data_IF_186211018691
#
_entry.id   IF_186211018691
#
_cell.length_a   1.000
_cell.length_b   1.000
_cell.length_c   1.000
_cell.angle_alpha   90.00
_cell.angle_beta   90.00
_cell.angle_gamma   90.00
#
_symmetry.space_group_name_H-M   'P 1'
#
loop_
_entity.id
_entity.type
_entity.pdbx_description
1 polymer ?
#
# COMPACT_ATOMS: atom_id res chain seq x y z
N UNK A 1 -7.06 26.82 -19.92
CA UNK A 1 -6.43 27.21 -18.66
C UNK A 1 -6.43 25.97 -17.81
N UNK A 2 -7.20 25.58 -17.91
CA UNK A 2 -7.13 23.75 -17.01
C UNK A 2 -5.78 23.05 -17.91
N UNK A 3 -5.92 22.94 -18.96
CA UNK A 3 -4.32 22.03 -19.43
C UNK A 3 -2.99 22.67 -18.60
N UNK A 4 -3.19 23.86 -19.05
CA UNK A 4 -1.77 25.31 -18.60
C UNK A 4 -1.71 24.65 -17.21
N UNK A 5 -2.77 24.55 -16.15
CA UNK A 5 -2.44 24.66 -14.69
C UNK A 5 -1.87 23.06 -14.40
N UNK A 6 -2.60 21.57 -15.25
CA UNK A 6 -1.85 20.93 -15.01
C UNK A 6 -0.62 20.77 -15.50
N UNK A 7 -0.14 21.22 -16.37
CA UNK A 7 1.22 21.08 -16.84
C UNK A 7 1.89 21.70 -15.91
N UNK A 8 1.36 23.01 -15.26
CA UNK A 8 2.50 23.71 -14.01
C UNK A 8 1.95 23.37 -12.61
N UNK A 9 1.59 21.81 -12.49
CA UNK A 9 1.00 21.79 -11.03
C UNK A 9 2.05 21.59 -10.10
N UNK A 10 2.88 21.23 -10.91
CA UNK A 10 4.52 21.25 -9.52
C UNK A 10 4.67 22.55 -9.10
N UNK A 11 4.97 23.84 -10.44
CA UNK A 11 5.22 25.03 -9.69
C UNK A 11 4.27 25.92 -9.02
N UNK A 12 3.15 25.27 -8.91
CA UNK A 12 1.55 25.75 -8.33
C UNK A 12 1.72 24.94 -6.87
N UNK A 13 1.72 24.16 -6.57
CA UNK A 13 1.65 23.17 -5.66
C UNK A 13 3.12 23.27 -4.52
N UNK A 14 4.22 23.90 -5.01
CA UNK A 14 5.09 24.06 -3.73
C UNK A 14 4.87 25.18 -3.26
N UNK A 15 3.84 26.17 -3.68
CA UNK A 15 3.72 27.56 -2.95
C UNK A 15 3.13 27.24 -1.42
N UNK A 16 3.50 27.46 -0.60
CA UNK A 16 3.28 27.76 1.04
C UNK A 16 1.60 27.57 1.21
N UNK A 17 1.46 29.32 0.49
CA UNK A 17 -0.05 29.36 0.51
C UNK A 17 -1.05 28.23 0.16
N UNK A 18 -0.91 27.69 -1.05
CA UNK A 18 -1.42 26.36 -1.75
C UNK A 18 -1.86 25.49 -1.16
N UNK A 19 -0.48 25.36 -0.48
CA UNK A 19 -0.84 24.13 0.42
C UNK A 19 -1.12 24.07 1.61
N UNK A 20 -0.84 25.43 2.23
CA UNK A 20 -1.89 25.42 3.23
C UNK A 20 -3.31 25.73 3.15
N UNK A 21 -3.93 25.89 1.97
CA UNK A 21 -5.29 25.92 1.37
C UNK A 21 -5.59 24.89 1.25
N UNK A 22 -4.75 23.94 0.68
CA UNK A 22 -5.32 22.57 -0.01
C UNK A 22 -5.17 21.66 1.21
N UNK A 23 -4.42 21.49 2.55
CA UNK A 23 -4.48 20.68 3.64
C UNK A 23 -6.19 21.19 4.41
N UNK A 24 -6.36 22.73 4.32
CA UNK A 24 -7.63 23.25 4.73
C UNK A 24 -8.69 22.23 3.93
N UNK A 25 -9.10 21.93 2.81
CA UNK A 25 -9.80 21.93 2.07
C UNK A 25 -10.22 20.13 2.27
N UNK A 26 -8.85 19.97 2.31
CA UNK A 26 -9.08 18.13 2.60
C UNK A 26 -9.29 17.68 4.05
N UNK A 27 -9.16 18.88 5.10
CA UNK A 27 -9.50 18.61 6.48
C UNK A 27 -11.71 19.00 6.42
N UNK A 28 -11.78 19.82 5.06
CA UNK A 28 -13.24 19.81 5.52
C UNK A 28 -14.07 18.43 4.82
N UNK A 29 -13.33 18.36 3.79
CA UNK A 29 -13.79 17.82 2.31
C UNK A 29 -13.77 15.96 2.39
N UNK A 30 -12.91 15.48 3.70
CA UNK A 30 -12.29 14.21 4.02
C UNK A 30 -13.32 13.34 5.17
N UNK A 31 -14.55 13.07 4.84
CA UNK A 31 -15.10 12.46 5.84
C UNK A 31 -14.48 11.63 7.46
N UNK A 32 -14.19 12.37 8.19
CA UNK A 32 -13.68 11.08 9.17
C UNK A 32 -14.18 10.34 9.67
N UNK A 33 -13.74 9.34 8.77
CA UNK A 33 -14.30 7.64 9.13
C UNK A 33 -14.97 7.16 7.85
N UNK A 34 -14.41 6.91 7.03
CA UNK A 34 -15.00 5.11 6.23
C UNK A 34 -14.49 3.73 6.88
N UNK A 35 -16.08 4.17 7.94
CA UNK A 35 -16.44 2.83 8.25
C UNK A 35 -16.89 2.35 6.60
N UNK A 36 -15.84 1.35 6.34
CA UNK A 36 -16.72 0.35 5.22
C UNK A 36 -17.69 -0.50 5.08
N UNK A 37 -19.06 0.30 4.78
CA UNK A 37 -19.93 -0.84 4.85
C UNK A 37 -20.30 -1.41 3.66
N UNK A 38 -19.38 -2.33 3.18
CA UNK A 38 -19.07 -2.84 1.82
C UNK A 38 -18.87 -4.65 2.10
N UNK A 39 -19.70 -5.36 1.71
CA UNK A 39 -19.66 -6.72 1.74
C UNK A 39 -18.86 -7.21 2.10
N UNK A 40 -18.14 -7.69 3.48
CA UNK A 40 -17.09 -8.62 3.93
C UNK A 40 -16.42 -9.46 3.10
N UNK A 41 -15.53 -9.02 2.12
CA UNK A 41 -15.12 -9.74 1.31
C UNK A 41 -14.09 -11.43 2.03
N UNK A 42 -13.75 -12.36 2.01
CA UNK A 42 -12.92 -12.86 2.48
C UNK A 42 -11.87 -12.92 1.39
N UNK A 43 -10.60 -12.44 2.31
CA UNK A 43 -9.39 -12.88 1.63
C UNK A 43 -8.42 -13.81 2.02
N UNK A 44 -8.65 -14.94 1.53
CA UNK A 44 -7.89 -16.38 1.59
C UNK A 44 -6.14 -16.15 1.49
N UNK A 45 -5.58 -16.92 2.33
CA UNK A 45 -3.94 -17.00 2.24
C UNK A 45 -3.51 -17.42 0.68
N UNK A 46 -3.90 -17.94 0.09
CA UNK A 46 -3.58 -19.08 -1.48
C UNK A 46 -4.29 -17.68 -2.08
N UNK A 47 -5.18 -16.72 -2.19
CA UNK A 47 -5.52 -15.77 -3.31
C UNK A 47 -4.49 -14.70 -3.32
N UNK A 48 -3.45 -14.11 -1.93
CA UNK A 48 -3.00 -13.44 -2.56
C UNK A 48 -1.82 -13.05 -3.40
N UNK A 49 -1.25 -13.69 -3.66
CA UNK A 49 -0.36 -13.52 -4.78
C UNK A 49 -1.10 -13.37 -6.31
N UNK A 50 -2.45 -13.62 -6.41
CA UNK A 50 -3.31 -13.17 -7.51
C UNK A 50 -3.53 -11.50 -7.09
N UNK A 51 -3.94 -11.39 -6.09
CA UNK A 51 -4.48 -10.48 -5.25
C UNK A 51 -3.32 -8.91 -5.62
N UNK A 52 -2.41 -9.56 -5.34
CA UNK A 52 -1.21 -8.62 -5.31
C UNK A 52 -0.83 -8.14 -7.01
N UNK A 53 -0.90 -9.10 -8.09
CA UNK A 53 -0.93 -8.98 -8.90
C UNK A 53 -1.87 -7.64 -9.79
N UNK A 54 -3.49 -8.11 -8.97
CA UNK A 54 -4.41 -7.58 -9.86
C UNK A 54 -4.21 -6.52 -9.12
N UNK A 55 -4.65 -6.26 -7.45
CA UNK A 55 -5.63 -5.14 -6.86
C UNK A 55 -4.45 -4.50 -6.08
N UNK A 56 -3.38 -5.04 -5.66
CA UNK A 56 -2.41 -4.17 -4.57
C UNK A 56 -2.01 -2.77 -5.47
N UNK A 57 -2.13 -1.87 -4.19
CA UNK A 57 -0.71 -0.50 -4.54
C UNK A 57 0.14 -1.09 -4.36
N UNK A 58 1.58 -0.07 -5.30
CA UNK A 58 2.74 -0.39 -5.19
C UNK A 58 3.17 -0.95 -3.93
N UNK A 59 2.85 -0.23 -2.81
CA UNK A 59 3.77 0.02 -1.37
C UNK A 59 3.15 -1.83 -1.46
N UNK A 60 2.19 -2.37 -1.02
CA UNK A 60 1.51 -3.44 -1.02
C UNK A 60 2.16 -4.52 -1.79
N UNK A 61 2.23 -4.46 -2.66
CA UNK A 61 2.88 -5.39 -4.34
C UNK A 61 4.21 -5.67 -3.59
N UNK A 62 5.06 -4.42 -2.99
CA UNK A 62 6.73 -4.50 -3.18
C UNK A 62 6.59 -5.57 -2.28
N UNK A 63 6.05 -5.29 -0.81
CA UNK A 63 5.88 -6.23 0.25
C UNK A 63 5.52 -7.57 0.06
N UNK A 64 5.12 -7.77 -1.09
CA UNK A 64 4.31 -9.60 -1.83
C UNK A 64 5.95 -9.92 -2.12
N UNK A 65 5.66 -9.40 -3.10
CA UNK A 65 7.35 -9.42 -3.63
C UNK A 65 8.41 -9.90 -3.20
N UNK A 66 8.92 -8.82 -2.22
CA UNK A 66 10.44 -9.44 -1.60
C UNK A 66 10.09 -10.66 -0.40
N UNK A 67 8.72 -10.36 0.19
CA UNK A 67 8.04 -11.59 1.11
C UNK A 67 8.11 -12.72 0.39
N UNK A 68 7.76 -12.87 -0.91
CA UNK A 68 8.16 -13.91 -1.84
C UNK A 68 9.51 -14.47 -2.38
N UNK A 69 10.21 -13.29 -2.46
CA UNK A 69 11.57 -13.85 -2.60
C UNK A 69 12.80 -13.87 -1.31
N UNK A 70 11.78 -13.36 -0.58
CA UNK A 70 13.02 -13.72 0.72
C UNK A 70 12.76 -13.88 2.01
N UNK A 71 11.56 -14.99 1.32
CA UNK A 71 10.43 -15.77 2.45
C UNK A 71 10.68 -14.89 4.00
N UNK A 72 10.68 -14.00 4.18
CA UNK A 72 10.89 -12.64 5.20
C UNK A 72 10.44 -11.72 5.39
N UNK A 73 9.73 -10.90 6.22
CA UNK A 73 9.92 -9.06 6.29
C UNK A 73 10.35 -8.95 7.23
N UNK A 74 10.93 -7.40 7.70
CA UNK A 74 11.57 -6.90 8.62
C UNK A 74 10.18 -6.19 9.06
N UNK A 75 10.63 -5.97 11.15
CA UNK A 75 9.47 -5.59 11.63
C UNK A 75 8.14 -4.79 10.69
N UNK A 76 8.49 -3.61 10.22
CA UNK A 76 7.83 -2.46 10.27
C UNK A 76 7.45 -2.83 8.74
N UNK A 77 7.51 -4.13 7.57
CA UNK A 77 7.29 -4.42 6.33
C UNK A 77 5.95 -5.52 7.19
N UNK A 78 6.11 -6.73 8.10
CA UNK A 78 5.22 -7.32 8.87
C UNK A 78 3.95 -6.56 9.39
N UNK A 79 4.56 -5.18 10.32
CA UNK A 79 3.42 -4.67 10.28
C UNK A 79 2.63 -4.02 9.82
N UNK A 80 3.45 -2.93 8.58
CA UNK A 80 2.35 -2.83 6.90
C UNK A 80 1.50 -3.77 6.21
N UNK A 81 2.23 -4.27 6.26
CA UNK A 81 1.49 -5.74 5.29
C UNK A 81 0.71 -6.42 5.95
N UNK A 82 0.92 -7.10 7.54
CA UNK A 82 0.27 -7.46 8.07
C UNK A 82 -1.38 -7.23 8.36
N UNK A 83 -1.28 -6.02 8.58
CA UNK A 83 -2.71 -4.91 9.04
C UNK A 83 -2.75 -4.23 7.52
N UNK A 84 -2.53 -3.91 6.36
CA UNK A 84 -2.93 -4.35 4.95
C UNK A 84 -3.66 -5.42 5.05
N UNK A 85 -3.53 -6.84 4.92
CA UNK A 85 -3.86 -8.09 4.68
C UNK A 85 -5.26 -8.07 5.20
N UNK A 86 -5.19 -7.87 6.93
CA UNK A 86 -6.13 -7.84 7.91
C UNK A 86 -7.43 -7.03 7.38
N UNK A 87 -6.92 -5.42 6.72
CA UNK A 87 -8.27 -4.64 6.56
C UNK A 87 -8.71 -5.29 5.12
N UNK A 88 -7.69 -5.90 4.31
CA UNK A 88 -8.56 -6.17 3.09
C UNK A 88 -9.51 -7.70 3.16
N UNK A 89 -9.45 -7.61 4.41
CA UNK A 89 -10.07 -9.09 5.00
C UNK A 89 -9.76 -10.65 5.05
N UNK A 90 -8.57 -10.54 5.60
CA UNK A 90 -7.84 -11.99 5.72
C UNK A 90 -8.06 -12.10 6.95
N UNK A 91 -8.77 -13.22 7.05
CA UNK A 91 -9.28 -13.41 9.13
C UNK A 91 -7.92 -13.96 9.52
N UNK A 92 -8.12 -14.08 10.95
CA UNK A 92 -6.36 -14.39 11.60
C UNK A 92 -6.18 -16.23 11.19
N UNK A 93 -6.98 -16.74 11.45
CA UNK A 93 -6.79 -18.80 10.45
C UNK A 93 -5.91 -18.38 9.55
N UNK A 94 -6.47 -17.94 8.65
CA UNK A 94 -5.38 -17.53 7.18
C UNK A 94 -4.19 -17.23 6.81
N UNK A 95 -3.96 -15.54 7.74
CA UNK A 95 -3.27 -14.85 8.25
C UNK A 95 -2.22 -15.95 9.06
N UNK A 96 -2.28 -16.62 9.61
CA UNK A 96 -1.33 -17.48 10.46
C UNK A 96 -0.59 -19.02 9.99
N UNK A 97 -1.97 -19.32 8.52
CA UNK A 97 -1.10 -19.83 7.57
C UNK A 97 -0.74 -19.30 6.41
N UNK A 98 -0.63 -18.03 6.24
CA UNK A 98 -0.26 -17.74 5.07
C UNK A 98 1.34 -16.85 5.64
N UNK A 99 1.47 -16.33 7.00
CA UNK A 99 2.69 -16.06 7.04
C UNK A 99 3.86 -16.99 7.18
N UNK A 100 3.02 -18.49 8.34
CA UNK A 100 3.64 -19.50 8.59
C UNK A 100 4.33 -20.21 7.07
N UNK A 101 3.45 -20.39 5.51
CA UNK A 101 3.79 -20.98 4.52
C UNK A 101 5.46 -20.31 4.30
N UNK A 102 5.37 -18.75 4.20
CA UNK A 102 6.63 -18.15 3.85
C UNK A 102 7.31 -18.39 4.79
N UNK A 103 7.53 -18.25 6.53
CA UNK A 103 8.64 -17.59 7.24
C UNK A 103 9.35 -19.48 7.03
N UNK A 104 8.14 -20.48 7.33
CA UNK A 104 8.93 -21.83 7.30
C UNK A 104 10.02 -22.22 6.13
N UNK A 105 10.31 -21.28 5.31
CA UNK A 105 10.93 -21.40 3.78
C UNK A 105 12.07 -21.57 4.35
N UNK A 106 12.45 -20.57 5.62
CA UNK A 106 13.73 -19.94 6.47
C UNK A 106 13.84 -20.56 7.77
N UNK A 107 13.10 -21.14 8.60
CA UNK A 107 12.88 -21.46 9.60
C UNK A 107 12.17 -22.82 10.11
N UNK A 108 12.24 -23.01 11.16
CA UNK A 108 11.49 -24.16 11.41
C UNK A 108 9.84 -23.52 12.03
N UNK A 109 9.04 -24.67 12.22
CA UNK A 109 7.62 -24.46 12.52
C UNK A 109 7.86 -23.94 14.23
N UNK A 110 8.55 -24.78 15.26
CA UNK A 110 8.52 -24.28 16.72
C UNK A 110 9.28 -22.32 16.88
N UNK A 111 10.18 -22.42 15.49
CA UNK A 111 10.89 -20.94 15.88
C UNK A 111 9.93 -19.81 15.28
N UNK A 112 8.95 -20.06 14.26
CA UNK A 112 7.95 -19.48 14.05
C UNK A 112 6.82 -19.30 15.00
N UNK A 113 6.37 -20.28 15.78
CA UNK A 113 4.90 -20.32 16.44
C UNK A 113 5.70 -19.69 17.92
N UNK A 114 6.86 -19.56 18.29
CA UNK A 114 7.56 -18.98 19.48
C UNK A 114 7.65 -17.61 19.08
N UNK A 115 8.23 -17.38 18.08
CA UNK A 115 8.50 -15.81 17.44
C UNK A 115 7.34 -14.76 17.34
N UNK A 116 6.71 -15.39 16.14
CA UNK A 116 5.84 -14.64 15.16
C UNK A 116 4.37 -14.68 15.65
N UNK A 117 3.86 -16.18 15.61
CA UNK A 117 2.37 -16.16 16.08
C UNK A 117 1.76 -14.80 16.92
N UNK A 118 1.92 -14.86 17.75
CA UNK A 118 2.11 -14.05 19.16
C UNK A 118 1.73 -12.60 18.30
N UNK A 119 2.73 -11.54 17.56
CA UNK A 119 2.28 -10.69 16.64
C UNK A 119 1.73 -11.11 16.29
N UNK A 120 1.13 -11.96 15.67
CA UNK A 120 0.01 -11.80 14.22
C UNK A 120 -1.47 -11.72 14.99
N UNK A 121 -1.23 -12.65 15.90
CA UNK A 121 -2.87 -12.88 16.93
C UNK A 121 -2.69 -11.55 17.22
N UNK A 122 -1.94 -10.40 17.82
CA UNK A 122 -1.70 -9.14 18.78
C UNK A 122 -2.20 -8.00 17.78
N UNK A 123 -1.61 -8.11 16.29
CA UNK A 123 -2.51 -7.30 15.52
C UNK A 123 -3.54 -7.41 15.29
N UNK A 124 -4.61 -8.43 15.63
CA UNK A 124 -6.23 -9.07 15.21
C UNK A 124 -6.58 -8.76 16.41
N UNK A 125 -6.01 -8.49 17.73
CA UNK A 125 -6.63 -7.99 18.91
C UNK A 125 -7.04 -9.12 19.59
N UNK A 126 -6.35 -10.47 19.10
CA UNK A 126 -6.82 -11.52 19.46
C UNK A 126 -6.24 -12.12 21.06
N UNK A 127 -4.88 -11.05 21.37
CA UNK A 127 -4.17 -11.47 22.49
C UNK A 127 -3.82 -9.84 22.95
N UNK A 128 -4.04 -10.02 24.68
CA UNK A 128 -2.93 -8.58 25.11
C UNK A 128 -4.23 -8.13 25.28
N UNK A 129 -4.38 -6.38 25.39
CA UNK A 129 -5.32 -5.60 25.44
C UNK A 129 -6.38 -5.52 24.58
N UNK A 130 -6.35 -6.93 23.63
CA UNK A 130 -7.51 -6.83 22.49
C UNK A 130 -7.59 -5.84 21.75
N UNK A 131 -6.71 -4.93 21.61
CA UNK A 131 -7.00 -3.56 20.80
C UNK A 131 -6.59 -3.86 19.45
N UNK A 132 -7.66 -3.84 18.52
CA UNK A 132 -7.32 -3.84 16.87
C UNK A 132 -6.96 -2.99 16.30
N UNK A 133 -5.22 -3.34 15.99
CA UNK A 133 -5.34 -2.06 15.19
C UNK A 133 -5.90 -1.42 14.04
N UNK A 134 -5.66 -0.43 13.65
CA UNK A 134 -6.63 -0.32 12.43
C UNK A 134 -5.59 -0.52 11.18
N UNK A 135 -5.68 -0.65 9.87
CA UNK A 135 -4.94 -0.90 8.67
C UNK A 135 -4.05 0.91 8.55
N UNK A 136 -2.85 1.23 8.65
CA UNK A 136 -2.26 1.98 8.16
C UNK A 136 -2.73 3.04 6.70
N UNK A 137 -3.18 4.15 6.75
CA UNK A 137 -3.43 5.06 6.10
C UNK A 137 -1.99 5.49 5.35
N UNK A 138 -2.95 6.03 4.23
CA UNK A 138 -1.38 6.71 3.52
C UNK A 138 0.11 7.43 4.12
N UNK A 139 -1.16 8.56 5.08
CA UNK A 139 -0.32 9.45 5.60
C UNK A 139 0.74 9.00 6.83
N UNK A 140 0.18 7.87 7.42
CA UNK A 140 1.28 7.15 8.13
C UNK A 140 2.58 6.68 7.59
N UNK A 141 2.18 5.66 6.72
CA UNK A 141 3.39 5.33 5.77
C UNK A 141 4.07 6.03 4.98
N UNK A 142 3.29 7.42 4.57
CA UNK A 142 4.49 8.09 4.22
C UNK A 142 5.50 8.91 5.02
N UNK A 143 5.02 8.89 6.36
CA UNK A 143 5.85 9.09 7.63
C UNK A 143 6.96 8.43 7.93
N UNK A 144 7.18 7.34 7.32
CA UNK A 144 7.91 5.66 7.94
C UNK A 144 9.16 6.43 6.48
N UNK A 145 10.40 5.80 7.23
CA UNK A 145 11.95 5.88 6.37
C UNK A 145 12.12 4.13 6.74
N UNK A 146 12.21 4.05 5.76
CA UNK A 146 13.07 2.56 5.57
C UNK A 146 14.63 2.35 5.73
N UNK A 147 14.72 1.53 6.27
CA UNK A 147 16.51 1.13 6.07
C UNK A 147 17.20 0.47 5.16
N UNK A 148 18.18 -0.05 4.98
CA UNK A 148 18.53 -0.49 4.55
C UNK A 148 18.31 -1.87 4.00
N UNK A 149 17.20 -3.31 3.26
CA UNK A 149 16.83 -4.09 3.40
C UNK A 149 15.33 -4.03 4.12
N UNK A 150 14.93 -3.04 4.06
CA UNK A 150 13.75 -2.55 4.51
C UNK A 150 12.57 -2.42 3.40
N UNK A 151 11.60 -2.99 3.11
CA UNK A 151 10.73 -2.70 1.80
C UNK A 151 9.46 -2.14 2.35
N UNK A 152 9.32 -1.76 3.13
CA UNK A 152 8.00 -0.52 4.15
C UNK A 152 8.06 0.64 3.85
N UNK A 153 7.26 1.08 3.69
CA UNK A 153 6.42 2.67 3.47
C UNK A 153 6.18 2.79 1.92
N UNK A 154 5.92 4.20 1.18
CA UNK A 154 5.44 4.62 0.52
C UNK A 154 6.84 4.54 -0.68
N UNK A 155 6.61 3.75 -1.71
CA UNK A 155 7.67 3.57 -2.65
C UNK A 155 7.95 5.03 -3.53
N UNK A 156 6.60 5.57 -3.74
CA UNK A 156 6.48 6.61 -4.67
C UNK A 156 7.22 7.86 -3.85
N UNK A 157 7.76 7.59 -2.38
CA UNK A 157 8.28 8.78 -1.32
C UNK A 157 9.86 8.80 -1.60
N UNK A 158 9.96 6.70 -0.92
CA UNK A 158 11.58 6.54 -0.62
C UNK A 158 12.18 5.87 -1.46
N UNK A 159 11.83 5.63 -2.92
CA UNK A 159 12.48 5.17 -3.76
C UNK A 159 13.42 6.50 -4.85
N UNK A 160 14.55 5.80 -5.23
CA UNK A 160 15.08 6.86 -6.55
C UNK A 160 14.47 6.59 -7.67
N UNK A 161 15.37 7.10 -8.61
CA UNK A 161 14.28 7.06 -10.49
C UNK A 161 14.92 5.35 -10.67
N UNK A 162 15.90 4.74 -9.91
CA UNK A 162 16.78 3.53 -10.81
C UNK A 162 15.91 2.40 -10.08
N UNK A 163 15.67 2.06 -8.95
CA UNK A 163 15.08 1.38 -8.28
C UNK A 163 12.93 1.53 -8.49
N UNK A 164 12.47 2.80 -8.63
CA UNK A 164 11.35 2.93 -8.90
C UNK A 164 11.09 2.28 -10.38
N UNK A 165 11.84 2.46 -11.49
CA UNK A 165 11.69 2.39 -12.33
C UNK A 165 11.92 0.70 -13.03
N UNK A 166 12.72 0.06 -11.95
CA UNK A 166 12.69 -1.40 -12.07
C UNK A 166 11.15 -1.85 -11.50
N UNK A 167 11.04 -1.11 -10.16
CA UNK A 167 9.31 -1.84 -9.24
C UNK A 167 8.35 -1.50 -10.61
N UNK A 168 8.10 -0.55 -11.09
CA UNK A 168 7.51 -0.06 -12.27
C UNK A 168 7.38 -0.99 -13.37
N UNK A 169 8.64 -1.31 -13.64
CA UNK A 169 8.60 -2.11 -15.15
C UNK A 169 8.05 -3.94 -14.84
N UNK A 170 8.60 -4.64 -13.55
CA UNK A 170 8.26 -5.28 -12.34
C UNK A 170 6.72 -5.57 -12.69
N UNK A 171 5.83 -4.28 -12.48
CA UNK A 171 4.22 -4.63 -12.81
C UNK A 171 3.81 -3.68 -14.15
N UNK A 172 5.16 -4.20 -15.23
CA UNK A 172 4.02 -3.91 -16.81
C UNK A 172 3.56 -2.35 -16.73
N UNK A 173 4.61 -1.68 -16.41
CA UNK A 173 4.01 -0.46 -16.62
C UNK A 173 5.26 -0.06 -17.98
N UNK A 174 4.78 0.93 -18.87
CA UNK A 174 5.21 1.34 -20.00
C UNK A 174 6.42 2.03 -19.49
N UNK A 175 7.24 2.21 -19.99
CA UNK A 175 8.45 3.33 -19.88
C UNK A 175 7.91 4.71 -20.18
N UNK A 176 7.09 4.79 -20.92
CA UNK A 176 6.27 6.41 -21.07
C UNK A 176 5.51 6.70 -20.14
N UNK A 177 4.85 5.81 -19.36
CA UNK A 177 4.13 6.18 -17.97
C UNK A 177 4.72 6.17 -16.73
N UNK A 178 5.73 5.31 -16.92
CA UNK A 178 7.05 5.21 -15.56
C UNK A 178 7.71 6.75 -15.78
N UNK A 179 8.08 7.47 -16.75
CA UNK A 179 8.17 8.67 -16.60
C UNK A 179 7.09 9.88 -16.21
N UNK A 180 6.20 9.14 -16.70
CA UNK A 180 4.90 10.50 -16.22
C UNK A 180 4.88 10.64 -14.82
N UNK A 181 4.68 9.46 -13.82
CA UNK A 181 4.92 8.63 -12.57
C UNK A 181 6.04 9.19 -11.97
N UNK A 182 7.22 9.39 -12.36
CA UNK A 182 8.71 9.82 -12.00
C UNK A 182 8.43 11.01 -12.22
N UNK A 183 7.71 12.03 -13.24
CA UNK A 183 7.46 13.73 -13.11
C UNK A 183 6.74 13.74 -11.92
N UNK A 184 5.58 13.56 -11.60
CA UNK A 184 5.04 13.66 -10.26
C UNK A 184 5.36 13.51 -9.10
N UNK A 185 5.89 12.43 -9.30
CA UNK A 185 7.51 12.08 -7.37
C UNK A 185 8.35 12.95 -7.53
N UNK A 186 8.68 13.95 -8.68
CA UNK A 186 9.95 14.30 -8.57
C UNK A 186 9.35 15.76 -7.93
N UNK A 187 8.16 15.73 -7.86
CA UNK A 187 7.09 17.58 -7.38
C UNK A 187 6.52 17.05 -6.10
N UNK A 188 6.94 16.13 -5.81
CA UNK A 188 6.80 15.41 -4.31
C UNK A 188 5.26 15.30 -3.64
N UNK A 189 4.46 15.15 -4.71
CA UNK A 189 3.41 14.85 -4.88
C UNK A 189 3.30 13.02 -5.05
N UNK A 190 3.65 11.90 -3.84
CA UNK A 190 3.50 10.51 -4.03
C UNK A 190 1.93 10.02 -4.03
N UNK A 191 0.92 10.49 -3.18
CA UNK A 191 -0.60 10.29 -3.55
C UNK A 191 -0.64 10.22 -5.00
N UNK A 192 -0.66 11.30 -5.52
CA UNK A 192 -0.81 11.38 -7.19
C UNK A 192 -0.28 10.63 -7.99
N UNK A 193 1.10 10.46 -7.47
CA UNK A 193 1.60 9.19 -7.98
C UNK A 193 1.17 7.89 -8.20
N UNK A 194 0.68 7.26 -7.09
CA UNK A 194 0.03 6.45 -6.67
C UNK A 194 -1.51 6.50 -7.46
N UNK A 195 -2.08 7.41 -7.65
CA UNK A 195 -3.39 7.41 -8.32
C UNK A 195 -3.18 7.53 -9.95
N UNK A 196 -1.93 7.99 -10.54
CA UNK A 196 -1.44 7.76 -11.67
C UNK A 196 -1.08 5.96 -11.99
N UNK A 197 -0.66 5.77 -11.09
CA UNK A 197 -0.28 4.39 -11.18
C UNK A 197 -1.54 2.90 -10.99
N UNK A 198 -2.52 3.34 -10.16
CA UNK A 198 -3.46 2.60 -10.62
C UNK A 198 -3.87 3.05 -11.91
N UNK A 199 -4.48 4.66 -12.26
CA UNK A 199 -5.07 4.63 -13.57
C UNK A 199 -4.66 3.76 -14.92
N UNK A 200 -3.14 3.74 -15.29
CA UNK A 200 -2.35 2.93 -15.72
C UNK A 200 -2.96 1.55 -16.31
N UNK A 201 -2.78 0.60 -14.49
CA UNK A 201 -3.09 -0.68 -14.63
C UNK A 201 -5.17 -0.68 -14.39
N UNK A 202 -5.55 0.14 -14.59
CA UNK A 202 -6.66 -0.28 -14.41
C UNK A 202 -7.80 0.14 -15.91
N UNK A 203 -6.47 1.11 -16.65
CA UNK A 203 -6.97 1.75 -17.69
C UNK A 203 -8.31 2.92 -17.45
N UNK A 204 -8.24 3.46 -16.17
CA UNK A 204 -9.08 3.98 -15.33
C UNK A 204 -8.48 5.36 -15.10
N UNK A 205 -9.54 6.55 -14.88
CA UNK A 205 -9.58 8.14 -14.48
C UNK A 205 -9.69 8.33 -13.55
N UNK A 206 -9.81 7.94 -12.58
CA UNK A 206 -10.21 7.83 -11.32
C UNK A 206 -9.12 9.21 -10.20
N UNK A 207 -9.85 9.67 -9.58
CA UNK A 207 -8.86 10.45 -8.55
C UNK A 207 -9.23 8.99 -6.85
N UNK A 208 -8.27 8.59 -6.70
CA UNK A 208 -8.44 7.67 -5.51
C UNK A 208 -8.18 8.27 -4.35
N UNK A 209 -8.67 7.57 -3.12
CA UNK A 209 -8.48 7.91 -1.72
C UNK A 209 -6.83 7.68 -1.37
N UNK A 210 -6.76 8.25 -0.06
CA UNK A 210 -5.72 7.90 0.66
C UNK A 210 -5.75 7.08 1.54
N UNK A 211 -5.46 5.27 1.19
CA UNK A 211 -5.48 4.62 1.94
C UNK A 211 -5.39 3.21 0.94
N UNK A 212 -4.47 2.78 1.19
CA UNK A 212 -3.89 1.25 0.77
C UNK A 212 -5.45 0.22 0.64
N UNK A 213 -5.90 0.16 1.63
CA UNK A 213 -6.91 -0.55 1.85
C UNK A 213 -8.46 -0.40 0.57
N UNK A 214 -8.14 0.91 0.58
CA UNK A 214 -9.29 1.51 -0.40
C UNK A 214 -9.06 1.67 -1.61
N UNK A 215 -8.00 1.67 -1.76
CA UNK A 215 -7.27 1.40 -3.09
C UNK A 215 -7.49 -0.03 -3.90
N UNK A 216 -7.38 -0.90 -2.68
CA UNK A 216 -7.48 -2.67 -2.96
C UNK A 216 -9.11 -2.66 -3.31
N UNK A 217 -9.93 -2.10 -2.65
CA UNK A 217 -11.41 -1.85 -2.41
C UNK A 217 -11.73 -1.85 -3.74
N UNK A 218 -11.37 -0.48 -4.50
CA UNK A 218 -11.44 0.25 -5.19
C UNK A 218 -11.16 -0.36 -6.88
N UNK A 219 -9.79 -1.29 -6.77
CA UNK A 219 -9.60 -1.96 -7.76
C UNK A 219 -10.57 -3.29 -7.80
N UNK A 220 -10.66 -3.79 -7.04
CA UNK A 220 -11.37 -4.81 -6.70
C UNK A 220 -13.11 -4.67 -7.54
N UNK A 221 -13.23 -3.56 -7.24
CA UNK A 221 -14.69 -3.24 -7.88
C UNK A 221 -14.77 -3.13 -9.30
N UNK A 222 -13.91 -1.94 -9.56
CA UNK A 222 -13.99 -2.08 -11.39
C UNK A 222 -13.36 -3.10 -11.97
N UNK A 223 -12.60 -4.52 -10.97
CA UNK A 223 -12.52 -5.94 -11.47
C UNK A 223 -13.72 -6.46 -12.17
N UNK A 224 -15.14 -6.45 -11.14
CA UNK A 224 -16.12 -7.11 -10.70
C UNK A 224 -17.01 -6.70 -11.62
N UNK A 225 -17.06 -5.21 -12.08
CA UNK A 225 -17.62 -4.51 -13.38
C UNK A 225 -17.56 -4.99 -14.56
#
# INVERSE_FOLDING_TARGET
MLQIINKNLCKILYEKRIISIIKYIEKILLPTNNKSTGVKRIVKHNMVDKLAEESFPLCMNILNYYLNKNHHLRNGGRFQYGLFLKGSGMPLSDALIFWRNHFTKKMDVKHFEKQYSYHIRHLYGAVGKMFSYPPHDCNTILKVMAGPVEYHGCPFKLLNKENIFFELKRNQISDTDAEQIWEIMKCGFPQLACAKYFNVQHNSSESITVHPNSYFERSQTLRLA
#
